data_IF_378300805252
#
_entry.id   IF_378300805252
#
_cell.length_a   1.000
_cell.length_b   1.000
_cell.length_c   1.000
_cell.angle_alpha   90.00
_cell.angle_beta   90.00
_cell.angle_gamma   90.00
#
_symmetry.space_group_name_H-M   'P 1'
#
loop_
_entity.id
_entity.type
_entity.pdbx_description
1 polymer ?
#
# COMPACT_ATOMS: atom_id res chain seq x y z
N UNK A 1 -28.36 15.68 -14.92
CA UNK A 1 -28.31 14.22 -14.05
C UNK A 1 -27.40 14.99 -12.87
N UNK A 2 -27.86 15.07 -11.87
CA UNK A 2 -27.17 15.79 -10.82
C UNK A 2 -26.49 14.72 -10.06
N UNK A 3 -24.85 14.58 -10.36
CA UNK A 3 -23.73 14.00 -9.41
C UNK A 3 -24.59 14.01 -7.75
N UNK A 4 -24.27 12.64 -7.42
CA UNK A 4 -24.45 12.68 -6.04
C UNK A 4 -23.65 12.70 -5.40
N UNK A 5 -22.66 13.68 -4.40
CA UNK A 5 -21.70 13.75 -4.20
C UNK A 5 -21.80 12.27 -2.79
N UNK A 6 -21.15 11.44 -3.00
CA UNK A 6 -20.71 10.37 -2.10
C UNK A 6 -20.15 11.01 -0.77
N UNK A 7 -20.96 11.18 0.05
CA UNK A 7 -20.99 11.54 1.21
C UNK A 7 -19.79 11.05 2.29
N UNK A 8 -19.00 11.96 3.01
CA UNK A 8 -17.87 11.83 3.77
C UNK A 8 -18.66 10.58 4.40
N UNK A 9 -17.88 9.28 4.67
CA UNK A 9 -18.67 8.22 6.20
C UNK A 9 -17.77 8.83 7.18
N UNK A 10 -18.30 9.93 7.78
CA UNK A 10 -18.22 10.47 9.16
C UNK A 10 -18.59 9.03 10.56
N UNK A 11 -18.06 7.94 10.03
CA UNK A 11 -18.23 7.37 11.28
C UNK A 11 -16.63 6.96 11.99
N UNK A 12 -16.92 6.71 13.02
CA UNK A 12 -15.47 6.40 14.34
C UNK A 12 -15.47 4.35 14.63
N UNK A 13 -15.51 3.79 13.31
CA UNK A 13 -16.02 2.06 13.64
C UNK A 13 -14.83 1.78 14.41
N UNK A 14 -13.88 2.30 14.65
CA UNK A 14 -12.86 1.55 15.87
C UNK A 14 -13.14 1.44 16.83
N UNK A 15 -13.35 0.70 17.55
CA UNK A 15 -13.14 0.62 19.55
C UNK A 15 -11.51 1.80 19.57
N UNK A 16 -11.20 2.24 20.57
CA UNK A 16 -10.25 2.53 20.95
C UNK A 16 -9.40 1.84 20.98
N UNK A 17 -9.14 0.33 21.73
CA UNK A 17 -8.20 -0.36 21.94
C UNK A 17 -7.97 -1.22 20.20
N UNK A 18 -8.88 -1.07 19.31
CA UNK A 18 -7.95 -1.77 17.97
C UNK A 18 -7.40 -0.28 17.40
N UNK A 19 -8.16 0.67 17.21
CA UNK A 19 -7.51 2.24 17.07
C UNK A 19 -5.54 1.75 17.57
N UNK A 20 -5.80 1.56 18.47
CA UNK A 20 -4.74 1.83 19.31
C UNK A 20 -3.78 0.90 18.48
N UNK A 21 -4.05 -0.41 18.58
CA UNK A 21 -3.48 -1.64 17.81
C UNK A 21 -3.01 -1.43 16.66
N UNK A 22 -4.08 -0.77 16.02
CA UNK A 22 -3.93 -0.54 14.30
C UNK A 22 -2.69 0.75 13.67
N UNK A 23 -2.72 1.59 15.06
CA UNK A 23 -1.78 2.90 14.98
C UNK A 23 -0.41 2.32 15.52
N UNK A 24 -0.38 1.63 16.62
CA UNK A 24 1.15 0.69 16.62
C UNK A 24 1.49 -0.36 15.92
N UNK A 25 0.68 -0.76 15.02
CA UNK A 25 1.19 -2.05 13.74
C UNK A 25 1.74 -0.82 12.78
N UNK A 26 0.66 -0.06 12.18
CA UNK A 26 1.51 1.23 10.83
C UNK A 26 2.83 1.52 11.73
N UNK A 27 2.61 2.10 12.64
CA UNK A 27 3.92 2.87 13.46
C UNK A 27 5.34 1.82 13.46
N UNK A 28 4.97 0.74 13.56
CA UNK A 28 6.04 -0.57 13.42
C UNK A 28 6.45 -0.67 11.96
N UNK A 29 5.89 -0.52 11.51
CA UNK A 29 5.83 -0.70 9.62
C UNK A 29 6.67 0.80 9.00
N UNK A 30 6.33 1.62 9.76
CA UNK A 30 6.83 2.63 9.50
C UNK A 30 8.69 2.99 9.80
N UNK A 31 8.83 2.13 11.39
CA UNK A 31 10.10 1.82 11.97
C UNK A 31 10.86 0.99 11.21
N UNK A 32 10.40 0.14 10.89
CA UNK A 32 10.38 -1.27 9.89
C UNK A 32 11.56 -0.62 8.50
N UNK A 33 10.48 0.33 8.07
CA UNK A 33 10.49 1.05 6.86
C UNK A 33 12.07 2.26 7.30
N UNK A 34 12.12 2.59 7.70
CA UNK A 34 13.08 3.97 8.43
C UNK A 34 14.19 2.86 8.49
N UNK A 35 14.17 1.76 9.55
CA UNK A 35 15.39 0.46 9.66
C UNK A 35 16.22 0.28 8.49
N UNK A 36 14.77 -0.31 7.35
CA UNK A 36 15.78 -1.03 6.21
C UNK A 36 16.39 0.15 5.88
N UNK A 37 15.97 1.53 4.84
CA UNK A 37 16.68 2.82 4.32
C UNK A 37 17.98 2.89 4.85
N UNK A 38 18.21 2.84 6.63
CA UNK A 38 19.20 3.75 6.87
C UNK A 38 20.31 2.91 8.08
N UNK A 39 19.73 1.90 9.04
CA UNK A 39 20.33 1.12 10.05
C UNK A 39 21.14 -0.41 8.86
N UNK A 40 22.22 -0.25 9.60
CA UNK A 40 23.10 -2.04 9.37
C UNK A 40 23.13 -2.61 10.97
N UNK A 41 22.88 -1.87 11.97
CA UNK A 41 23.10 -2.44 13.27
C UNK A 41 22.46 -1.90 13.64
N UNK A 42 22.45 -1.66 15.44
CA UNK A 42 21.78 -1.20 16.37
C UNK A 42 20.24 -1.16 16.22
N UNK A 43 19.37 -2.43 16.04
CA UNK A 43 18.16 -2.16 15.07
C UNK A 43 17.14 -1.76 15.78
N UNK A 44 16.88 -1.99 17.38
CA UNK A 44 16.04 -0.99 18.29
C UNK A 44 16.44 -0.01 19.03
N UNK A 45 17.49 0.51 18.85
CA UNK A 45 18.30 1.67 19.25
C UNK A 45 18.75 1.67 20.79
N UNK A 46 18.90 0.41 21.29
CA UNK A 46 19.14 0.00 22.29
C UNK A 46 20.46 0.88 23.53
N UNK A 47 21.61 1.20 22.31
CA UNK A 47 22.69 1.92 22.71
C UNK A 47 22.75 3.37 21.69
N UNK A 48 22.89 4.30 22.23
CA UNK A 48 23.33 5.59 21.62
C UNK A 48 23.12 5.24 20.28
N UNK A 49 22.59 5.59 19.40
CA UNK A 49 23.06 6.04 17.65
C UNK A 49 24.20 6.64 17.22
N UNK A 50 24.98 5.67 16.80
CA UNK A 50 26.20 6.34 16.33
C UNK A 50 26.71 6.30 14.81
N UNK A 51 27.23 6.76 13.83
CA UNK A 51 28.05 6.54 12.20
C UNK A 51 27.84 5.54 11.98
N UNK A 52 28.63 4.55 12.67
CA UNK A 52 28.48 2.67 12.50
C UNK A 52 27.58 2.25 12.56
N UNK A 53 26.35 2.43 12.83
CA UNK A 53 25.21 1.96 12.88
C UNK A 53 24.44 2.06 11.43
N UNK A 54 24.55 3.36 10.88
CA UNK A 54 23.83 3.83 9.81
C UNK A 54 24.59 3.22 8.43
N UNK A 55 23.94 2.69 7.67
CA UNK A 55 24.07 2.46 6.10
C UNK A 55 25.28 3.37 5.10
N UNK A 56 26.55 2.87 4.94
CA UNK A 56 27.54 4.28 3.98
C UNK A 56 26.60 4.60 3.14
N UNK A 57 26.09 3.50 2.30
CA UNK A 57 24.66 4.51 1.29
C UNK A 57 23.70 4.68 1.46
N UNK A 58 23.19 5.13 1.38
CA UNK A 58 21.75 5.40 1.82
C UNK A 58 20.85 5.28 0.69
N UNK A 59 20.18 3.94 0.41
CA UNK A 59 19.65 3.90 -0.86
C UNK A 59 17.82 3.13 -0.39
N UNK A 60 17.16 3.44 -1.08
CA UNK A 60 15.87 3.37 -0.92
C UNK A 60 14.79 4.70 -0.79
N UNK A 61 13.27 4.21 -0.79
CA UNK A 61 12.77 5.42 -0.82
C UNK A 61 11.61 5.58 0.45
N UNK A 62 11.73 6.78 0.95
CA UNK A 62 10.82 6.57 1.89
C UNK A 62 9.71 7.46 1.52
N UNK A 63 9.35 8.34 0.65
CA UNK A 63 8.15 8.94 0.34
C UNK A 63 6.67 8.36 0.31
N UNK A 64 6.91 7.06 -0.16
CA UNK A 64 5.22 6.16 -0.65
C UNK A 64 5.22 5.41 0.74
N UNK A 65 6.45 5.50 1.18
CA UNK A 65 6.56 3.88 2.22
C UNK A 65 5.57 3.79 3.40
N UNK A 66 5.17 5.12 4.25
CA UNK A 66 4.29 5.33 5.20
C UNK A 66 2.96 5.29 5.12
N UNK A 67 2.40 5.56 3.36
CA UNK A 67 1.32 5.77 2.49
C UNK A 67 0.59 4.21 2.18
N UNK A 68 2.00 3.62 1.76
CA UNK A 68 1.13 2.21 1.42
C UNK A 68 1.37 1.23 2.90
N UNK A 69 2.09 1.14 3.66
CA UNK A 69 2.39 0.33 5.03
C UNK A 69 0.67 1.06 5.71
N UNK A 70 0.37 2.15 5.65
CA UNK A 70 -1.03 2.83 6.18
C UNK A 70 -2.38 1.74 5.49
N UNK A 71 -2.33 1.72 3.77
CA UNK A 71 -3.09 1.49 3.14
C UNK A 71 -2.81 -0.24 3.66
N UNK A 72 -1.84 -0.99 3.58
CA UNK A 72 -1.85 -2.38 3.56
C UNK A 72 -2.18 -2.71 5.21
N UNK A 73 -2.17 -2.29 6.19
CA UNK A 73 -2.61 -2.38 7.48
C UNK A 73 -4.07 -2.27 7.79
N UNK A 74 -5.28 -1.36 6.98
CA UNK A 74 -6.04 -1.21 6.62
C UNK A 74 -6.42 -2.17 6.02
N UNK A 75 -6.25 -2.88 4.71
CA UNK A 75 -6.56 -4.04 4.06
C UNK A 75 -6.88 -5.18 5.35
N UNK A 76 -5.31 -5.53 5.87
CA UNK A 76 -5.19 -6.69 6.47
C UNK A 76 -5.72 -6.81 7.38
N UNK A 77 -6.50 -5.41 8.16
CA UNK A 77 -7.72 -5.88 9.29
C UNK A 77 -9.16 -5.98 8.55
N UNK A 78 -9.48 -5.55 7.28
CA UNK A 78 -10.66 -5.97 6.62
C UNK A 78 -10.59 -7.55 6.42
N UNK A 79 -9.74 -7.86 5.87
CA UNK A 79 -9.18 -9.83 5.69
C UNK A 79 -9.26 -10.12 6.65
N UNK A 80 -8.69 -10.28 7.98
CA UNK A 80 -9.12 -10.52 9.45
C UNK A 80 -10.80 -10.72 9.51
N UNK A 81 -11.11 -9.30 9.46
CA UNK A 81 -12.41 -9.02 10.01
C UNK A 81 -13.79 -9.65 8.92
N UNK A 82 -13.17 -9.91 8.04
CA UNK A 82 -14.47 -10.16 6.54
C UNK A 82 -14.03 -11.47 6.06
N UNK A 83 -12.88 -12.68 6.44
CA UNK A 83 -12.10 -13.71 6.23
C UNK A 83 -12.42 -13.83 4.55
N UNK A 84 -11.66 -12.69 4.21
CA UNK A 84 -11.43 -12.14 2.62
C UNK A 84 -9.88 -13.05 1.89
N UNK A 85 -10.28 -13.23 0.89
CA UNK A 85 -9.37 -13.77 -0.02
C UNK A 85 -8.74 -12.42 -1.11
N UNK A 86 -7.79 -11.97 -0.84
CA UNK A 86 -7.19 -10.50 -1.09
C UNK A 86 -5.56 -10.66 -1.25
N UNK A 87 -5.47 -10.21 -2.66
CA UNK A 87 -3.87 -10.21 -2.84
C UNK A 87 -3.56 -8.25 -2.99
N UNK A 88 -2.33 -7.93 -3.10
CA UNK A 88 -1.98 -6.88 -2.95
C UNK A 88 -0.72 -6.35 -4.29
N UNK A 89 -1.62 -5.47 -5.09
CA UNK A 89 -0.76 -5.01 -6.70
C UNK A 89 -0.21 -3.32 -5.57
N UNK A 90 1.17 -3.57 -5.83
CA UNK A 90 1.68 -2.19 -5.38
C UNK A 90 2.54 -1.48 -6.68
N UNK A 91 0.99 -0.20 -7.27
CA UNK A 91 1.89 0.54 -8.10
C UNK A 91 2.91 0.91 -8.02
N UNK A 92 3.34 1.90 -6.75
CA UNK A 92 4.55 2.54 -6.56
C UNK A 92 5.69 1.78 -5.85
N UNK A 93 6.08 1.04 -6.76
CA UNK A 93 6.91 -0.06 -6.43
C UNK A 93 8.67 0.08 -6.16
N UNK A 94 8.88 1.28 -5.59
CA UNK A 94 10.00 1.99 -5.30
C UNK A 94 10.06 1.83 -3.56
N UNK A 95 8.37 2.17 -3.60
CA UNK A 95 8.15 2.26 -1.95
C UNK A 95 7.98 1.02 -1.68
N UNK A 96 9.21 -0.31 -1.48
CA UNK A 96 9.76 -1.43 -1.07
C UNK A 96 9.13 -1.75 0.22
N UNK A 97 9.84 -0.77 1.37
CA UNK A 97 10.03 -0.79 2.71
C UNK A 97 8.36 -0.60 3.22
N UNK A 98 7.64 -0.26 2.52
CA UNK A 98 5.71 -0.18 2.72
C UNK A 98 5.09 -1.25 2.60
N UNK A 99 5.82 -2.01 1.97
CA UNK A 99 5.35 -3.85 2.20
C UNK A 99 6.16 -4.90 2.54
N UNK A 100 7.04 -5.21 2.35
CA UNK A 100 8.03 -5.61 3.10
C UNK A 100 8.81 -5.69 4.23
N UNK A 101 8.32 -4.97 4.98
CA UNK A 101 7.86 -4.14 6.86
C UNK A 101 6.55 -4.82 6.81
N UNK A 102 5.29 -4.45 7.12
CA UNK A 102 3.68 -5.50 6.62
C UNK A 102 4.14 -6.98 6.60
N UNK A 103 4.74 -7.23 5.79
CA UNK A 103 5.46 -8.99 5.49
C UNK A 103 5.92 -9.22 6.23
N UNK A 104 7.12 -8.76 6.98
CA UNK A 104 7.91 -9.40 8.15
C UNK A 104 7.14 -9.11 8.99
N UNK A 105 6.01 -8.57 9.78
CA UNK A 105 5.87 -8.09 10.77
C UNK A 105 4.46 -9.23 11.01
N UNK A 106 3.60 -9.73 9.79
CA UNK A 106 2.81 -10.73 10.12
C UNK A 106 3.54 -12.22 10.10
N UNK A 107 4.98 -12.42 10.06
CA UNK A 107 5.38 -13.76 10.26
C UNK A 107 6.05 -14.25 8.66
N UNK A 108 5.24 -13.85 7.67
CA UNK A 108 5.62 -14.61 6.06
C UNK A 108 7.12 -14.69 5.60
N UNK A 109 7.40 -13.29 5.98
CA UNK A 109 8.49 -13.13 5.66
C UNK A 109 9.95 -14.34 6.24
N UNK A 110 9.56 -14.47 7.75
CA UNK A 110 10.33 -15.30 8.61
C UNK A 110 10.56 -16.97 8.05
N UNK A 111 9.28 -16.96 7.80
CA UNK A 111 8.94 -18.45 7.02
C UNK A 111 9.54 -18.34 5.61
N UNK A 112 9.80 -17.69 4.87
CA UNK A 112 10.25 -18.00 3.52
C UNK A 112 12.07 -17.45 3.93
N UNK A 113 12.42 -16.49 4.82
CA UNK A 113 13.76 -16.24 4.80
C UNK A 113 13.92 -16.35 6.29
N UNK A 114 14.12 -17.55 7.03
CA UNK A 114 14.54 -17.87 8.68
C UNK A 114 15.42 -17.24 8.95
N UNK A 115 16.55 -16.88 8.34
CA UNK A 115 17.77 -16.16 9.14
C UNK A 115 17.10 -14.48 9.23
N UNK A 116 15.99 -14.13 9.03
CA UNK A 116 15.45 -12.91 9.21
C UNK A 116 14.21 -13.06 10.07
N UNK A 117 14.22 -14.27 11.38
CA UNK A 117 13.57 -14.47 12.51
C UNK A 117 13.44 -12.86 13.20
N UNK A 118 12.17 -12.91 13.76
CA UNK A 118 11.12 -12.09 14.46
C UNK A 118 11.96 -12.03 15.71
N UNK A 119 13.37 -12.06 16.24
CA UNK A 119 14.33 -11.70 17.28
C UNK A 119 15.08 -10.36 16.59
N UNK A 120 15.69 -9.97 17.53
CA UNK A 120 16.62 -9.09 17.11
C UNK A 120 17.88 -9.03 16.31
N UNK A 121 18.21 -10.32 16.33
CA UNK A 121 19.49 -10.71 15.32
C UNK A 121 19.18 -10.61 13.75
N UNK A 122 17.62 -11.16 13.74
CA UNK A 122 16.54 -11.71 12.83
C UNK A 122 16.46 -10.12 11.91
N UNK A 123 16.06 -9.07 13.11
CA UNK A 123 15.90 -8.12 12.56
C UNK A 123 17.02 -6.47 12.10
N UNK A 124 17.89 -7.28 12.81
CA UNK A 124 19.16 -6.78 12.36
C UNK A 124 19.81 -6.68 10.95
N UNK A 125 19.59 -8.29 10.60
CA UNK A 125 19.97 -8.89 9.62
C UNK A 125 19.23 -8.38 8.63
N UNK A 126 17.88 -8.18 8.75
CA UNK A 126 16.36 -7.78 7.90
C UNK A 126 16.79 -6.52 7.32
N UNK A 127 16.99 -5.35 8.61
CA UNK A 127 17.72 -4.01 8.08
C UNK A 127 18.79 -3.97 7.19
N UNK A 128 20.06 -4.79 7.57
CA UNK A 128 20.63 -4.39 6.88
C UNK A 128 20.76 -5.07 5.26
N UNK A 129 20.32 -6.19 4.65
CA UNK A 129 20.06 -6.27 3.53
C UNK A 129 19.05 -5.67 3.11
N UNK A 130 18.62 -5.29 2.74
CA UNK A 130 17.68 -3.96 1.86
C UNK A 130 18.68 -2.85 1.04
N UNK A 131 18.67 -2.93 -0.02
CA UNK A 131 19.34 -2.26 -1.27
C UNK A 131 21.23 -2.93 -0.82
N UNK A 132 21.20 -3.78 -0.21
CA UNK A 132 22.70 -3.93 0.13
C UNK A 132 23.35 -4.61 -0.87
N UNK A 133 24.97 -4.21 -1.14
CA UNK A 133 25.32 -5.35 -2.17
C UNK A 133 25.31 -6.87 -1.76
N UNK A 134 25.01 -7.54 -2.67
CA UNK A 134 24.72 -9.13 -2.28
C UNK A 134 23.34 -9.46 -1.72
N UNK A 135 22.24 -9.12 -1.57
CA UNK A 135 21.49 -9.11 -1.10
C UNK A 135 19.81 -8.16 -1.96
N UNK A 136 18.98 -8.05 -1.32
CA UNK A 136 17.46 -7.80 -2.02
C UNK A 136 17.74 -6.19 -2.41
N UNK A 137 16.85 -5.83 -3.43
CA UNK A 137 16.64 -4.50 -4.02
C UNK A 137 15.81 -3.52 -3.35
N UNK A 138 15.76 -2.29 -4.10
CA UNK A 138 14.76 -1.40 -3.79
C UNK A 138 13.49 -1.80 -4.07
N UNK A 139 13.17 -2.47 -4.99
CA UNK A 139 12.03 -2.80 -5.31
C UNK A 139 10.76 -4.23 -4.78
N UNK A 140 9.69 -4.01 -5.12
CA UNK A 140 9.22 -5.51 -4.79
C UNK A 140 9.02 -6.40 -5.56
N UNK A 141 10.96 -6.46 -5.63
CA UNK A 141 10.93 -7.95 -6.47
C UNK A 141 10.26 -8.97 -5.92
N UNK A 142 10.24 -10.35 -7.52
CA UNK A 142 9.98 -11.60 -7.19
C UNK A 142 10.21 -11.74 -5.79
N UNK A 143 11.39 -11.60 -5.21
CA UNK A 143 12.44 -12.01 -4.24
C UNK A 143 11.05 -11.94 -2.85
N UNK A 144 10.16 -11.29 -2.73
CA UNK A 144 9.33 -10.17 -1.68
C UNK A 144 8.07 -10.94 -1.56
N UNK A 145 7.90 -12.07 -1.31
CA UNK A 145 6.71 -12.97 -0.32
C UNK A 145 5.64 -12.42 -0.69
N UNK A 146 4.63 -12.45 -1.64
CA UNK A 146 3.23 -11.91 -1.83
C UNK A 146 3.10 -10.84 -2.62
N UNK A 147 4.63 -10.59 -3.46
CA UNK A 147 4.74 -9.75 -5.01
C UNK A 147 4.44 -10.65 -6.35
N UNK A 148 3.24 -10.02 -6.82
CA UNK A 148 3.05 -10.69 -8.21
C UNK A 148 3.51 -9.09 -8.71
N UNK A 149 3.89 -8.04 -8.56
CA UNK A 149 3.92 -7.04 -9.68
C UNK A 149 5.49 -6.02 -8.89
N UNK A 150 6.30 -5.98 -9.38
CA UNK A 150 7.41 -5.03 -9.11
C UNK A 150 7.23 -3.75 -8.66
N UNK A 151 6.54 -3.27 -9.71
CA UNK A 151 6.33 -1.88 -9.85
C UNK A 151 7.92 -0.96 -10.19
N UNK A 152 8.71 -1.36 -10.78
CA UNK A 152 9.63 -0.86 -10.61
C UNK A 152 9.56 0.55 -12.32
N UNK A 153 8.92 -0.20 -13.36
CA UNK A 153 8.72 0.40 -14.06
C UNK A 153 7.14 0.86 -14.36
N UNK A 154 6.79 2.16 -13.92
CA UNK A 154 5.72 2.39 -13.63
C UNK A 154 4.38 2.16 -14.65
N UNK A 155 3.03 1.74 -14.35
CA UNK A 155 1.97 1.80 -15.30
C UNK A 155 1.38 0.91 -15.84
N UNK A 156 1.37 -0.18 -14.78
CA UNK A 156 0.93 -1.75 -15.56
C UNK A 156 -0.01 -2.12 -14.10
N UNK A 157 0.21 -1.62 -12.81
CA UNK A 157 -0.90 -2.25 -11.52
C UNK A 157 -1.72 -2.53 -11.56
N UNK A 158 -2.74 -1.99 -12.76
CA UNK A 158 -4.20 -1.92 -12.82
C UNK A 158 -4.10 -3.19 -13.98
N UNK A 159 -3.64 -3.29 -15.10
CA UNK A 159 -3.59 -4.55 -15.74
C UNK A 159 -3.24 -5.07 -15.33
N UNK A 160 -2.22 -5.92 -14.23
CA UNK A 160 -1.99 -6.48 -13.78
C UNK A 160 -2.71 -7.35 -12.46
N UNK A 161 -3.43 -6.17 -11.77
CA UNK A 161 -4.73 -6.19 -11.00
C UNK A 161 -6.00 -7.03 -11.79
N UNK A 162 -5.81 -6.18 -12.99
CA UNK A 162 -7.34 -6.69 -13.68
C UNK A 162 -7.65 -7.88 -14.01
N UNK A 163 -5.83 -8.77 -14.55
CA UNK A 163 -5.77 -9.76 -15.06
C UNK A 163 -5.66 -10.58 -14.14
N UNK A 164 -4.97 -10.34 -12.34
CA UNK A 164 -5.59 -11.48 -11.84
C UNK A 164 -6.56 -12.10 -11.54
N UNK A 165 -7.82 -10.92 -11.08
CA UNK A 165 -9.16 -11.08 -10.89
C UNK A 165 -9.83 -11.81 -12.00
N UNK A 166 -9.70 -11.72 -13.60
CA UNK A 166 -10.16 -12.72 -13.83
C UNK A 166 -10.62 -14.50 -14.07
N UNK A 167 -11.61 -15.03 -14.05
CA UNK A 167 -11.83 -16.24 -13.70
C UNK A 167 -11.43 -16.74 -12.40
N UNK A 168 -11.47 -15.43 -11.30
CA UNK A 168 -10.99 -16.06 -9.66
C UNK A 168 -12.09 -15.08 -8.92
N UNK A 169 -13.57 -15.71 -9.21
CA UNK A 169 -14.63 -15.57 -8.18
C UNK A 169 -14.27 -15.37 -6.61
N UNK A 170 -14.44 -14.00 -6.46
CA UNK A 170 -14.43 -14.43 -4.62
C UNK A 170 -13.13 -13.16 -4.21
N UNK A 171 -11.72 -13.20 -5.19
CA UNK A 171 -10.65 -13.02 -4.95
C UNK A 171 -10.96 -11.38 -5.82
N UNK A 172 -10.29 -10.38 -4.05
CA UNK A 172 -10.24 -8.90 -4.87
C UNK A 172 -9.24 -8.80 -4.30
N UNK A 173 -8.66 -8.01 -5.59
CA UNK A 173 -7.18 -7.55 -6.22
C UNK A 173 -7.11 -5.80 -5.36
N UNK A 174 -6.77 -5.76 -4.17
CA UNK A 174 -6.41 -4.35 -4.02
C UNK A 174 -5.46 -3.63 -4.95
N UNK A 175 -5.28 -2.82 -5.63
CA UNK A 175 -4.34 -1.95 -6.23
C UNK A 175 -3.97 -0.80 -6.10
N UNK A 176 -2.97 -0.59 -5.15
CA UNK A 176 -2.51 0.85 -5.24
C UNK A 176 -1.80 1.32 -6.56
N UNK A 177 -2.53 2.71 -6.60
CA UNK A 177 -2.02 3.21 -8.05
C UNK A 177 -1.01 4.33 -7.51
N UNK A 178 0.20 4.99 -7.50
CA UNK A 178 0.91 6.19 -7.76
C UNK A 178 0.31 7.14 -8.37
N UNK A 179 0.05 8.63 -7.68
CA UNK A 179 -0.54 9.16 -8.18
C UNK A 179 0.34 10.05 -9.49
N UNK A 180 1.51 9.65 -9.84
CA UNK A 180 2.79 10.13 -10.70
C UNK A 180 2.80 8.84 -11.37
N UNK A 181 2.24 7.64 -11.14
CA UNK A 181 2.17 6.44 -12.12
C UNK A 181 0.93 7.16 -13.15
N UNK A 182 -0.21 7.60 -12.14
CA UNK A 182 -1.53 7.68 -13.45
C UNK A 182 -1.28 8.93 -13.97
N UNK A 183 -0.27 9.61 -14.57
CA UNK A 183 0.29 10.17 -15.42
C UNK A 183 0.35 9.60 -16.58
N UNK A 184 1.28 7.50 -16.51
CA UNK A 184 1.59 6.88 -17.53
C UNK A 184 0.22 6.52 -18.47
N UNK A 185 0.68 6.31 -20.32
CA UNK A 185 -0.27 6.04 -21.01
C UNK A 185 -1.24 5.07 -20.70
N UNK A 186 -0.04 3.71 -20.20
CA UNK A 186 -0.61 2.31 -19.95
C UNK A 186 -1.52 2.13 -18.87
N UNK A 187 -1.32 3.00 -17.46
CA UNK A 187 -2.38 3.29 -16.39
C UNK A 187 -3.75 4.18 -16.29
N UNK A 188 -3.62 5.15 -17.80
CA UNK A 188 -4.76 6.02 -17.65
C UNK A 188 -5.51 5.26 -18.89
N UNK A 189 -5.60 4.35 -19.87
CA UNK A 189 -6.52 3.17 -20.22
C UNK A 189 -6.41 2.02 -19.30
N UNK A 190 -5.82 1.75 -18.71
CA UNK A 190 -6.02 0.55 -17.86
C UNK A 190 -7.27 0.71 -16.83
N UNK A 191 -7.66 2.04 -16.58
CA UNK A 191 -8.92 2.58 -15.80
C UNK A 191 -10.31 1.72 -16.67
N UNK A 192 -9.86 1.91 -17.68
CA UNK A 192 -11.18 1.23 -18.40
C UNK A 192 -11.43 -0.42 -18.50
N UNK A 193 -10.40 -1.93 -17.88
CA UNK A 193 -10.70 -2.97 -17.86
C UNK A 193 -11.77 -2.97 -16.98
N UNK A 194 -12.41 -2.39 -16.14
CA UNK A 194 -13.70 -2.79 -15.54
C UNK A 194 -14.73 -2.76 -16.26
N UNK A 195 -14.55 -2.13 -17.62
CA UNK A 195 -15.99 -2.77 -18.50
C UNK A 195 -15.58 -4.23 -19.33
N UNK A 196 -14.60 -5.01 -18.73
CA UNK A 196 -14.38 -6.34 -19.49
C UNK A 196 -14.47 -7.25 -18.08
N UNK A 197 -14.58 -7.34 -16.96
CA UNK A 197 -14.77 -7.86 -16.01
C UNK A 197 -16.00 -8.00 -15.94
N UNK A 198 -16.70 -9.51 -15.63
CA UNK A 198 -17.88 -10.13 -15.03
C UNK A 198 -18.04 -10.29 -13.66
N UNK A 199 -18.89 -9.56 -12.97
CA UNK A 199 -18.78 -10.12 -11.50
C UNK A 199 -19.38 -11.37 -11.07
N UNK A 200 -20.06 -11.48 -11.98
CA UNK A 200 -20.54 -13.09 -11.99
C UNK A 200 -20.01 -14.14 -12.12
N UNK A 201 -18.54 -14.08 -12.70
CA UNK A 201 -17.29 -15.03 -12.81
C UNK A 201 -16.01 -14.57 -12.21
N UNK A 202 -15.67 -13.51 -12.29
CA UNK A 202 -14.44 -13.02 -12.05
C UNK A 202 -14.46 -12.25 -10.35
N UNK A 203 -13.36 -12.00 -10.15
CA UNK A 203 -13.19 -11.20 -8.44
C UNK A 203 -13.22 -9.79 -9.04
N UNK A 204 -12.93 -9.37 -8.32
CA UNK A 204 -13.11 -7.53 -7.90
C UNK A 204 -11.89 -7.16 -7.89
N UNK A 205 -11.72 -6.06 -8.59
CA UNK A 205 -10.14 -4.93 -8.50
C UNK A 205 -10.86 -3.62 -7.59
N UNK A 206 -10.19 -3.53 -6.79
CA UNK A 206 -10.27 -1.96 -5.75
C UNK A 206 -8.93 -1.54 -5.98
N UNK A 207 -9.23 -0.55 -7.18
CA UNK A 207 -8.19 0.42 -7.06
C UNK A 207 -8.15 1.28 -6.06
N UNK A 208 -6.74 1.78 -5.81
CA UNK A 208 -6.48 2.92 -4.44
C UNK A 208 -5.65 3.95 -4.81
N UNK A 209 -6.09 4.88 -5.48
CA UNK A 209 -5.47 6.33 -5.83
C UNK A 209 -4.59 6.92 -4.81
N UNK A 210 -2.97 6.43 -4.94
CA UNK A 210 -2.23 6.96 -3.46
C UNK A 210 -1.58 8.71 -3.94
N UNK A 211 -2.86 9.41 -3.70
CA UNK A 211 -2.94 10.95 -4.00
C UNK A 211 -1.78 11.46 -2.73
N UNK A 212 -1.26 11.45 -2.96
CA UNK A 212 0.41 12.08 -2.31
C UNK A 212 0.74 13.19 -2.25
N UNK A 213 0.24 14.14 -3.83
CA UNK A 213 0.17 14.82 -4.22
C UNK A 213 1.85 15.21 -4.90
N UNK A 214 2.97 14.50 -4.95
CA UNK A 214 3.90 14.93 -5.61
C UNK A 214 4.70 13.39 -6.66
N UNK A 215 5.47 13.43 -7.36
CA UNK A 215 6.45 12.38 -8.04
C UNK A 215 7.43 12.76 -7.65
N UNK A 216 8.87 12.38 -8.56
CA UNK A 216 10.03 12.86 -7.78
C UNK A 216 10.40 14.30 -7.69
N UNK A 217 10.08 14.96 -8.77
CA UNK A 217 10.24 16.23 -8.39
C UNK A 217 9.57 17.09 -8.67
N UNK A 218 8.35 17.13 -8.65
CA UNK A 218 7.29 17.25 -9.26
C UNK A 218 6.16 17.04 -8.32
N UNK A 219 4.77 17.92 -8.79
CA UNK A 219 3.58 18.00 -8.50
C UNK A 219 2.79 16.83 -9.20
N UNK A 220 2.06 16.03 -9.23
CA UNK A 220 1.15 15.18 -9.58
C UNK A 220 -0.13 16.08 -10.63
N UNK A 221 -0.35 15.56 -11.47
CA UNK A 221 -1.45 16.63 -12.30
C UNK A 221 -2.85 16.35 -11.55
N UNK A 222 -3.64 14.48 -11.12
CA UNK A 222 -4.51 14.15 -10.60
C UNK A 222 -4.64 15.17 -8.67
N UNK A 223 -2.85 15.13 -8.51
CA UNK A 223 -3.33 16.39 -6.84
C UNK A 223 -3.77 17.58 -6.89
N UNK A 224 -3.90 18.12 -8.29
CA UNK A 224 -3.87 19.59 -8.55
C UNK A 224 -5.18 20.17 -9.24
N UNK A 225 -5.87 18.85 -10.15
CA UNK A 225 -7.14 19.30 -10.51
C UNK A 225 -7.88 19.58 -9.33
N UNK A 226 -9.05 20.13 -9.16
CA UNK A 226 -10.28 20.38 -8.50
C UNK A 226 -10.65 18.63 -7.76
N UNK A 227 -11.47 18.98 -6.65
CA UNK A 227 -12.09 17.78 -6.36
C UNK A 227 -13.37 16.96 -7.05
N UNK A 228 -13.80 18.58 -7.47
CA UNK A 228 -14.91 17.92 -8.29
C UNK A 228 -14.73 17.38 -9.88
N UNK A 229 -13.59 17.77 -10.61
CA UNK A 229 -12.87 17.34 -11.41
C UNK A 229 -12.24 15.89 -11.80
N UNK A 230 -11.62 15.59 -10.74
CA UNK A 230 -11.14 14.20 -9.84
C UNK A 230 -12.42 13.18 -9.69
N UNK A 231 -13.31 13.55 -9.08
CA UNK A 231 -15.02 12.63 -8.82
C UNK A 231 -15.52 12.70 -10.30
N UNK A 232 -15.52 13.43 -11.10
CA UNK A 232 -16.29 13.50 -12.52
C UNK A 232 -15.12 12.32 -13.48
N UNK A 233 -14.16 12.34 -13.11
CA UNK A 233 -12.66 11.76 -14.49
C UNK A 233 -13.31 10.28 -13.93
N UNK A 234 -13.31 9.84 -12.65
CA UNK A 234 -13.45 8.19 -11.98
C UNK A 234 -15.21 7.83 -12.13
N UNK A 235 -16.22 9.06 -11.61
CA UNK A 235 -17.20 8.57 -12.07
C UNK A 235 -17.46 8.23 -13.85
N UNK A 236 -16.51 9.28 -14.42
CA UNK A 236 -16.55 8.81 -16.39
C UNK A 236 -15.83 7.65 -16.65
N UNK A 237 -15.32 7.47 -15.50
CA UNK A 237 -14.65 5.63 -15.83
C UNK A 237 -15.30 4.56 -15.31
N UNK A 238 -16.88 5.22 -14.95
CA UNK A 238 -17.69 3.93 -14.22
C UNK A 238 -17.26 3.38 -12.92
N UNK A 239 -16.04 3.86 -12.04
CA UNK A 239 -16.13 3.99 -10.72
C UNK A 239 -16.93 4.99 -9.96
N UNK A 240 -17.18 4.40 -8.51
CA UNK A 240 -18.01 5.04 -7.68
C UNK A 240 -16.52 5.33 -6.29
N UNK A 241 -15.99 7.09 -7.01
CA UNK A 241 -14.97 7.40 -6.20
C UNK A 241 -15.38 7.21 -4.49
N UNK A 242 -14.44 7.29 -3.86
CA UNK A 242 -14.40 7.39 -2.11
C UNK A 242 -12.88 8.01 -1.63
N UNK A 243 -13.59 9.24 -1.22
CA UNK A 243 -12.03 10.30 -0.58
C UNK A 243 -11.79 9.62 0.96
N UNK A 244 -10.39 9.75 0.92
CA UNK A 244 -9.95 9.38 2.45
C UNK A 244 -8.75 10.70 2.38
N UNK A 245 -9.13 11.38 2.66
CA UNK A 245 -8.27 12.67 3.13
C UNK A 245 -8.29 13.23 4.80
N UNK A 246 -6.85 13.49 4.74
CA UNK A 246 -6.58 14.17 5.89
C UNK A 246 -4.76 14.19 6.19
N UNK A 247 -4.37 14.38 7.12
CA UNK A 247 -2.97 14.40 8.06
C UNK A 247 -2.95 13.93 9.68
N UNK A 248 -3.89 13.89 10.12
CA UNK A 248 -3.89 13.49 11.57
C UNK A 248 -3.86 11.75 11.74
N UNK A 249 -3.27 10.99 12.36
CA UNK A 249 -3.25 9.87 12.12
C UNK A 249 -4.77 9.23 12.79
N UNK A 250 -4.90 9.49 14.21
CA UNK A 250 -6.50 8.69 14.95
C UNK A 250 -7.20 8.99 13.78
N UNK A 251 -7.63 9.91 12.78
CA UNK A 251 -8.79 10.83 11.80
C UNK A 251 -8.72 9.93 11.13
N UNK A 252 -7.52 10.02 10.30
CA UNK A 252 -7.11 9.44 8.91
C UNK A 252 -7.48 7.51 9.18
N UNK A 253 -7.08 7.19 10.52
CA UNK A 253 -7.46 5.65 10.49
C UNK A 253 -8.80 5.24 10.64
N UNK A 254 -9.81 5.89 11.21
CA UNK A 254 -11.47 6.20 11.36
C UNK A 254 -11.77 6.15 10.41
N UNK A 255 -11.43 7.46 9.20
CA UNK A 255 -11.92 7.51 8.28
C UNK A 255 -11.66 6.50 7.13
N UNK A 256 -9.96 5.56 7.20
CA UNK A 256 -10.07 4.96 6.26
C UNK A 256 -10.62 3.80 6.46
N UNK A 257 -10.88 3.09 7.95
CA UNK A 257 -11.65 2.08 8.28
C UNK A 257 -12.63 1.79 7.95
N UNK A 258 -13.71 3.05 8.34
CA UNK A 258 -15.09 3.34 7.51
C UNK A 258 -15.33 3.01 5.98
N UNK A 259 -14.53 3.91 5.35
CA UNK A 259 -14.12 3.44 4.05
C UNK A 259 -14.19 2.67 3.58
N UNK A 260 -13.48 1.68 4.15
CA UNK A 260 -13.32 0.24 3.84
C UNK A 260 -14.21 -0.88 4.15
N UNK A 261 -14.66 -0.21 5.31
CA UNK A 261 -15.94 -1.51 5.58
C UNK A 261 -17.06 -1.23 4.57
N UNK A 262 -17.14 0.13 4.28
CA UNK A 262 -18.49 0.20 3.57
C UNK A 262 -18.02 -0.29 1.52
N UNK A 263 -16.97 0.14 1.31
CA UNK A 263 -16.35 -0.62 -0.02
C UNK A 263 -16.43 -2.10 -0.23
N UNK A 264 -16.00 -2.66 1.01
CA UNK A 264 -16.00 -4.00 1.04
C UNK A 264 -17.50 -4.65 1.12
N UNK A 265 -18.20 -4.06 1.55
CA UNK A 265 -19.96 -4.42 1.64
C UNK A 265 -20.33 -4.01 0.46
N UNK A 266 -20.02 -3.17 -0.46
CA UNK A 266 -20.59 -2.78 -1.50
C UNK A 266 -19.95 -4.07 -2.74
N UNK A 267 -18.46 -4.56 -2.41
CA UNK A 267 -18.06 -5.28 -3.49
C UNK A 267 -18.62 -6.67 -3.48
N UNK A 268 -18.76 -7.09 -2.01
CA UNK A 268 -20.04 -8.30 -1.90
C UNK A 268 -21.12 -8.31 -1.97
#
# INVERSE_FOLDING_TARGET
MTLQQSPPIQSSPLAGDELARLDAWWRACNYLSAGMIFLQDNPLLKEPLRPEHVKHRLLGHWGTSPGLSFIYAHLNRVIVKHDLDMIFVAGPGHGAPGVIGPAYLEGTYAEVYPDKSEDEEGLRKFFKQFSFPGHIGSHMTPETPGSIHEGGELGYALSHAYGAALDNPGLIVAAVVGDGEAETGPLATAWHSNKFLNPARDGAVLPILHLNGYKIANPTILSRVSHEELEALFVGYGYTPYFVEGAEPAAMHQRMAATLDHVVAEIR
#
